data_IF_236283449053
#
_entry.id   IF_236283449053
#
_cell.length_a   1.000
_cell.length_b   1.000
_cell.length_c   1.000
_cell.angle_alpha   90.00
_cell.angle_beta   90.00
_cell.angle_gamma   90.00
#
_symmetry.space_group_name_H-M   'P 1'
#
loop_
_entity.id
_entity.type
_entity.pdbx_description
1 polymer ?
#
# COMPACT_ATOMS: atom_id res chain seq x y z
N UNK A 1 -4.11 -7.77 -9.05
CA UNK A 1 -5.11 -8.44 -9.62
C UNK A 1 -5.79 -9.74 -8.46
N UNK A 2 -6.66 -9.59 -7.84
CA UNK A 2 -7.14 -10.79 -6.99
C UNK A 2 -8.58 -11.23 -8.30
N UNK A 3 -8.26 -12.52 -7.76
CA UNK A 3 -9.34 -13.88 -8.27
C UNK A 3 -10.14 -14.25 -7.63
N UNK A 4 -11.63 -14.23 -8.18
CA UNK A 4 -12.20 -15.50 -7.41
C UNK A 4 -11.64 -16.86 -7.01
N UNK A 5 -12.37 -17.46 -6.18
CA UNK A 5 -11.96 -18.82 -5.44
C UNK A 5 -11.54 -19.97 -6.82
N UNK A 6 -12.38 -19.65 -7.65
CA UNK A 6 -12.17 -20.87 -9.08
C UNK A 6 -11.02 -20.49 -10.20
N UNK A 7 -10.16 -19.10 -9.76
CA UNK A 7 -9.40 -18.50 -10.32
C UNK A 7 -9.30 -17.28 -11.37
N UNK A 8 -11.07 -17.25 -11.66
CA UNK A 8 -11.36 -16.20 -12.54
C UNK A 8 -11.06 -15.03 -12.35
N UNK A 9 -10.91 -13.93 -12.74
CA UNK A 9 -10.21 -12.22 -12.81
C UNK A 9 -11.78 -11.44 -11.46
N UNK A 10 -11.79 -10.98 -10.66
CA UNK A 10 -12.54 -10.20 -10.21
C UNK A 10 -13.00 -9.08 -11.03
N UNK A 11 -14.04 -8.22 -11.76
CA UNK A 11 -14.19 -7.60 -12.58
C UNK A 11 -13.82 -6.30 -11.68
N UNK A 12 -12.10 -5.26 -12.50
CA UNK A 12 -12.54 -3.91 -12.01
C UNK A 12 -13.92 -3.02 -12.55
N UNK A 13 -14.06 -2.91 -11.46
CA UNK A 13 -15.27 -1.67 -11.73
C UNK A 13 -15.43 0.08 -11.58
N UNK A 14 -15.28 0.64 -12.74
CA UNK A 14 -15.57 1.87 -12.90
C UNK A 14 -15.95 2.48 -12.30
N UNK A 15 -15.91 3.38 -11.43
CA UNK A 15 -17.52 4.08 -10.47
C UNK A 15 -17.19 4.40 -9.10
N UNK A 16 -17.42 5.57 -8.53
CA UNK A 16 -17.25 6.04 -7.02
C UNK A 16 -18.28 4.90 -6.16
N UNK A 17 -17.63 4.45 -5.53
CA UNK A 17 -17.85 3.41 -4.53
C UNK A 17 -17.84 3.96 -3.12
N UNK A 18 -18.34 5.10 -2.12
CA UNK A 18 -17.40 5.48 -0.80
C UNK A 18 -17.81 4.07 0.22
N UNK A 19 -16.90 4.57 1.06
CA UNK A 19 -17.07 3.40 1.83
C UNK A 19 -18.48 3.71 2.69
N UNK A 20 -19.41 2.78 3.23
CA UNK A 20 -20.19 3.10 4.64
C UNK A 20 -19.77 3.52 5.48
N UNK A 21 -21.20 4.84 6.11
CA UNK A 21 -20.96 5.72 7.04
C UNK A 21 -19.63 4.25 8.25
N UNK A 22 -20.35 3.59 8.86
CA UNK A 22 -20.14 2.52 9.82
C UNK A 22 -18.62 1.79 9.57
N UNK A 23 -18.56 1.91 8.52
CA UNK A 23 -17.35 0.88 7.42
C UNK A 23 -16.06 1.14 8.32
N UNK A 24 -15.40 0.56 8.75
CA UNK A 24 -13.76 0.68 8.94
C UNK A 24 -13.25 0.18 7.92
N UNK A 25 -12.00 0.92 7.36
CA UNK A 25 -11.21 0.98 6.19
C UNK A 25 -9.66 0.27 7.11
N UNK A 26 -8.90 -0.64 6.30
CA UNK A 26 -7.89 -0.77 6.84
C UNK A 26 -7.08 -0.61 5.33
N UNK A 27 -6.04 0.09 5.10
CA UNK A 27 -4.61 0.39 4.06
C UNK A 27 -3.46 -0.56 4.61
N UNK A 28 -3.08 -1.46 3.82
CA UNK A 28 -2.21 -2.16 3.34
C UNK A 28 -0.65 -1.70 2.26
N UNK A 29 0.66 -0.99 3.35
CA UNK A 29 1.68 -0.73 2.33
C UNK A 29 2.28 -2.03 2.75
N UNK A 30 2.95 -2.62 1.49
CA UNK A 30 3.40 -3.44 1.06
C UNK A 30 4.88 -3.34 0.49
N UNK A 31 6.23 -3.05 1.20
CA UNK A 31 7.37 -2.16 1.17
C UNK A 31 7.90 -3.59 0.85
N UNK A 32 9.21 -3.66 0.25
CA UNK A 32 10.28 -4.23 -0.02
C UNK A 32 11.49 -3.90 0.46
N UNK A 33 11.81 -3.72 1.82
CA UNK A 33 13.11 -3.85 2.55
C UNK A 33 14.14 -4.11 2.09
N UNK A 34 14.22 -5.09 1.63
CA UNK A 34 15.56 -5.54 0.81
C UNK A 34 15.92 -4.30 -0.44
N UNK A 35 15.08 -3.66 -0.86
CA UNK A 35 15.36 -2.57 -1.33
C UNK A 35 15.31 -1.04 -1.44
N UNK A 36 15.63 -0.85 -0.11
CA UNK A 36 16.35 0.04 0.54
C UNK A 36 17.25 1.30 -0.09
N UNK A 37 16.95 2.31 -0.08
CA UNK A 37 17.53 3.51 -0.82
C UNK A 37 18.12 4.58 0.00
N UNK A 38 19.40 4.39 -0.32
CA UNK A 38 20.06 5.66 0.91
C UNK A 38 19.95 7.03 -0.01
N UNK A 39 19.60 8.09 0.40
CA UNK A 39 19.61 9.22 -0.26
C UNK A 39 20.99 9.56 0.11
N UNK A 40 21.83 10.05 -1.53
CA UNK A 40 23.07 10.54 -1.35
C UNK A 40 23.15 11.85 -1.80
N UNK A 41 22.42 12.60 -2.56
CA UNK A 41 21.97 13.88 -2.85
C UNK A 41 20.54 14.42 -3.18
N UNK A 42 20.39 15.26 -2.94
CA UNK A 42 18.73 15.90 -3.23
C UNK A 42 18.55 17.33 -3.75
N UNK A 43 17.98 17.07 -4.64
CA UNK A 43 17.79 18.85 -5.18
C UNK A 43 15.92 18.85 -5.79
N UNK A 44 15.65 20.18 -5.43
CA UNK A 44 13.85 19.74 -5.30
C UNK A 44 13.42 21.51 -6.10
N UNK A 45 12.60 21.69 -6.60
CA UNK A 45 11.64 22.74 -6.89
C UNK A 45 10.32 22.73 -6.39
N UNK A 46 9.58 23.51 -6.57
CA UNK A 46 8.15 23.18 -6.22
C UNK A 46 7.24 21.93 -6.29
N UNK A 47 7.52 21.11 -7.34
CA UNK A 47 6.82 20.63 -7.99
C UNK A 47 7.51 18.94 -7.66
N UNK A 48 8.46 19.08 -7.83
CA UNK A 48 9.50 17.70 -7.91
C UNK A 48 10.79 17.40 -7.14
N UNK A 49 11.54 16.59 -7.05
CA UNK A 49 12.75 16.62 -6.08
C UNK A 49 13.62 15.41 -6.98
N UNK A 50 14.52 15.74 -7.52
CA UNK A 50 15.51 14.61 -7.78
C UNK A 50 16.84 14.54 -6.97
N UNK A 51 16.18 13.04 -6.38
CA UNK A 51 17.16 11.96 -5.37
C UNK A 51 18.72 11.14 -6.47
N UNK A 52 19.53 11.22 -5.75
CA UNK A 52 20.14 10.26 -6.23
C UNK A 52 20.70 9.54 -4.91
N UNK A 53 20.23 8.05 -5.42
CA UNK A 53 20.25 7.59 -4.42
C UNK A 53 21.16 6.07 -4.45
N UNK A 54 21.55 5.78 -3.40
CA UNK A 54 22.38 4.15 -3.88
C UNK A 54 21.65 2.71 -2.76
N UNK A 55 21.41 1.60 -3.58
CA UNK A 55 20.71 0.81 -2.79
C UNK A 55 21.85 0.35 -1.78
N UNK A 56 21.33 0.03 -0.62
CA UNK A 56 21.73 -0.27 0.83
C UNK A 56 22.25 -1.61 0.70
N UNK A 57 21.48 -2.74 0.54
CA UNK A 57 21.69 -3.97 -0.04
C UNK A 57 22.00 -4.41 -1.65
N UNK A 58 22.97 -5.38 -2.10
CA UNK A 58 23.26 -5.46 -3.04
C UNK A 58 21.80 -6.53 -3.60
N UNK A 59 20.73 -5.23 -4.09
CA UNK A 59 19.77 -6.51 -4.90
C UNK A 59 19.33 -6.58 -6.34
N UNK A 60 19.08 -7.43 -6.85
CA UNK A 60 19.51 -7.96 -8.27
C UNK A 60 18.05 -7.22 -8.73
N UNK A 61 17.03 -7.07 -7.76
CA UNK A 61 15.58 -6.52 -8.40
C UNK A 61 15.49 -5.16 -8.92
N UNK A 62 15.11 -4.90 -10.26
CA UNK A 62 15.23 -4.15 -11.14
C UNK A 62 14.01 -2.68 -10.54
N UNK A 63 14.18 -1.67 -10.13
CA UNK A 63 14.03 -0.52 -9.51
C UNK A 63 12.81 0.02 -10.66
N UNK A 64 12.67 -0.29 -12.17
CA UNK A 64 11.98 0.04 -13.27
C UNK A 64 10.55 -0.04 -12.69
N UNK A 65 9.82 -0.78 -12.33
CA UNK A 65 8.72 -1.00 -12.03
C UNK A 65 8.10 -0.28 -10.98
N UNK A 66 8.79 0.30 -10.01
CA UNK A 66 8.36 1.12 -8.86
C UNK A 66 7.41 2.48 -9.08
N UNK A 67 6.91 2.74 -8.90
CA UNK A 67 5.85 4.02 -9.61
C UNK A 67 5.61 4.77 -7.94
N UNK A 68 5.94 4.06 -7.11
CA UNK A 68 5.57 4.77 -5.80
C UNK A 68 6.70 4.66 -5.06
N UNK A 69 7.11 5.41 -3.56
CA UNK A 69 7.95 5.49 -2.99
C UNK A 69 7.84 5.57 -1.42
N UNK A 70 7.98 4.98 -0.58
CA UNK A 70 7.95 5.52 1.31
C UNK A 70 8.94 6.38 1.41
N UNK A 71 9.10 7.86 1.20
CA UNK A 71 10.38 8.30 1.77
C UNK A 71 10.02 8.66 3.32
N UNK A 72 11.15 7.92 4.15
CA UNK A 72 11.22 8.33 5.46
C UNK A 72 12.06 9.35 6.05
N UNK A 73 11.41 10.33 6.43
CA UNK A 73 12.36 11.65 6.94
C UNK A 73 12.49 11.26 8.63
N UNK A 74 13.08 11.87 8.96
CA UNK A 74 13.62 12.06 10.40
C UNK A 74 12.19 11.95 11.73
N UNK A 75 11.02 12.92 10.66
CA UNK A 75 9.91 13.29 11.65
C UNK A 75 8.27 12.49 11.45
N UNK A 76 8.66 12.37 9.93
CA UNK A 76 7.48 11.68 9.16
C UNK A 76 8.02 10.86 8.02
N UNK A 77 6.72 10.06 7.70
CA UNK A 77 6.57 9.51 6.91
C UNK A 77 6.14 10.18 5.25
N UNK A 78 6.56 9.74 3.96
CA UNK A 78 5.82 10.79 3.04
C UNK A 78 5.59 9.66 1.83
N UNK A 79 4.45 9.69 1.19
CA UNK A 79 4.17 8.88 -0.12
C UNK A 79 5.14 9.74 -1.46
N UNK A 80 5.42 9.38 -1.84
CA UNK A 80 6.32 9.76 -3.72
C UNK A 80 6.10 9.01 -4.36
N UNK A 81 5.90 9.75 -5.66
CA UNK A 81 5.31 9.02 -6.87
C UNK A 81 6.33 9.72 -8.01
N UNK A 82 6.84 8.79 -8.59
CA UNK A 82 7.81 9.09 -10.24
C UNK A 82 8.31 8.15 -10.22
N UNK A 83 9.80 8.06 -11.22
CA UNK A 83 10.08 7.04 -11.85
C UNK A 83 11.90 7.04 -11.09
N UNK A 84 12.46 5.37 -11.31
CA UNK A 84 14.02 5.78 -11.37
C UNK A 84 14.59 5.76 -12.64
N UNK A 85 15.67 6.57 -13.01
CA UNK A 85 16.26 6.64 -13.94
C UNK A 85 17.90 6.06 -14.16
N UNK A 86 18.07 5.06 -15.05
CA UNK A 86 20.03 4.59 -14.96
C UNK A 86 19.52 3.23 -14.34
N UNK A 87 21.16 2.33 -14.17
CA UNK A 87 20.98 1.12 -14.23
C UNK A 87 22.37 1.34 -12.58
N UNK A 88 21.89 0.08 -12.37
CA UNK A 88 23.28 -0.30 -11.47
C UNK A 88 22.77 0.36 -9.67
N UNK A 89 23.73 0.26 -8.91
CA UNK A 89 23.61 0.59 -7.64
C UNK A 89 23.02 1.55 -7.08
N UNK A 90 23.58 2.85 -7.75
CA UNK A 90 23.17 3.93 -7.83
C UNK A 90 22.51 4.88 -8.95
N UNK A 91 21.31 5.28 -8.34
CA UNK A 91 20.49 5.76 -9.84
C UNK A 91 19.53 7.38 -9.22
N UNK A 92 19.04 7.63 -10.17
CA UNK A 92 18.53 8.99 -9.76
C UNK A 92 16.87 8.94 -9.87
N UNK A 93 16.36 8.95 -9.09
CA UNK A 93 13.94 9.28 -8.75
C UNK A 93 14.13 10.85 -8.86
N UNK A 94 13.27 10.72 -9.80
CA UNK A 94 12.45 11.95 -9.94
C UNK A 94 11.38 12.04 -9.46
N UNK A 95 10.73 12.26 -8.42
CA UNK A 95 9.86 11.63 -7.60
C UNK A 95 8.89 13.57 -7.32
N UNK A 96 7.74 13.11 -6.91
CA UNK A 96 6.69 14.17 -6.48
C UNK A 96 6.05 14.18 -5.67
N UNK A 97 5.74 15.31 -4.24
CA UNK A 97 4.88 14.85 -3.62
C UNK A 97 3.21 14.95 -3.71
N UNK A 98 2.94 13.08 -3.66
CA UNK A 98 1.59 13.15 -4.49
C UNK A 98 0.90 12.10 -3.26
N UNK A 99 0.42 12.91 -2.47
CA UNK A 99 -0.02 12.50 -0.93
C UNK A 99 -0.89 11.68 -1.29
N UNK A 100 -1.18 9.75 -0.84
CA UNK A 100 -2.37 9.18 -1.29
C UNK A 100 -3.15 9.32 -0.15
N UNK A 101 -4.37 8.38 -0.14
CA UNK A 101 -5.60 8.28 0.74
C UNK A 101 -4.88 8.22 2.63
N UNK A 102 -3.57 7.51 2.43
CA UNK A 102 -3.29 7.05 3.62
C UNK A 102 -1.91 8.04 4.46
N UNK A 103 -1.18 7.85 3.17
CA UNK A 103 0.16 8.54 3.64
C UNK A 103 0.09 9.94 3.17
N UNK A 104 0.23 11.05 3.60
CA UNK A 104 0.37 12.01 3.59
C UNK A 104 1.90 12.41 2.39
N UNK A 105 1.25 13.43 1.73
CA UNK A 105 2.43 13.84 0.43
C UNK A 105 3.64 14.83 1.57
N UNK A 106 4.71 15.02 1.07
CA UNK A 106 5.47 15.54 1.55
C UNK A 106 5.35 17.06 1.22
N UNK A 107 5.39 18.49 2.01
CA UNK A 107 4.94 19.33 1.88
C UNK A 107 6.14 20.32 0.92
N UNK A 108 5.66 21.00 0.04
CA UNK A 108 6.32 21.91 -0.86
C UNK A 108 7.66 22.07 -0.31
N UNK A 109 9.20 21.71 -0.66
CA UNK A 109 10.48 22.38 -0.28
C UNK A 109 10.67 21.27 1.29
N UNK A 110 10.01 20.18 1.51
CA UNK A 110 10.06 19.09 2.45
C UNK A 110 10.74 17.92 1.37
N UNK A 111 10.29 17.68 0.49
CA UNK A 111 10.62 16.66 -0.19
C UNK A 111 12.29 15.96 -0.02
N UNK A 112 13.40 16.81 0.27
CA UNK A 112 14.74 16.34 0.42
C UNK A 112 14.71 16.03 1.61
N UNK A 113 13.97 15.74 2.59
CA UNK A 113 13.97 15.58 4.20
C UNK A 113 13.63 14.24 4.23
N UNK A 114 13.56 13.38 3.55
CA UNK A 114 13.41 12.12 2.87
C UNK A 114 15.50 11.33 3.33
N UNK A 115 15.35 10.64 4.45
CA UNK A 115 16.93 10.10 4.47
C UNK A 115 17.22 8.54 3.95
N UNK A 116 15.82 7.45 3.87
CA UNK A 116 15.92 6.52 2.96
C UNK A 116 14.19 6.55 2.18
N UNK A 117 14.64 5.94 1.17
CA UNK A 117 13.34 5.77 -0.02
C UNK A 117 13.02 4.35 -0.17
N UNK A 118 11.77 3.71 -0.12
CA UNK A 118 11.50 2.28 -0.06
C UNK A 118 10.37 1.98 -0.85
N UNK A 119 10.74 1.46 -2.05
CA UNK A 119 9.95 1.17 -2.91
C UNK A 119 8.71 0.83 -2.67
N UNK A 120 7.45 1.53 -3.15
CA UNK A 120 6.03 0.71 -2.36
C UNK A 120 5.83 -0.39 -3.40
N UNK A 121 5.40 -1.76 -3.25
CA UNK A 121 5.45 -2.58 -3.85
C UNK A 121 4.05 -2.89 -4.39
N UNK A 122 2.96 -2.30 -3.70
CA UNK A 122 1.66 -2.33 -3.53
C UNK A 122 1.33 -1.69 -1.98
N UNK A 123 -0.03 -1.26 -2.58
CA UNK A 123 -0.96 -0.13 -1.60
C UNK A 123 -2.25 -0.44 -1.88
N UNK A 124 -2.98 -0.57 -0.83
CA UNK A 124 -4.10 -1.00 -1.02
C UNK A 124 -4.83 -1.28 0.04
N UNK A 125 -6.54 -0.68 -0.16
CA UNK A 125 -7.59 -0.64 1.06
C UNK A 125 -8.24 -1.61 1.10
N UNK A 126 -8.91 -2.41 2.17
CA UNK A 126 -10.13 -2.95 2.44
C UNK A 126 -10.98 -2.13 3.12
N UNK A 127 -12.73 -2.32 2.69
CA UNK A 127 -13.29 -1.27 3.19
C UNK A 127 -14.80 -2.03 2.86
N UNK A 128 -15.66 -1.61 3.47
CA UNK A 128 -17.21 -1.95 2.74
C UNK A 128 -18.12 -1.02 2.27
N UNK A 129 -18.39 -0.71 1.20
CA UNK A 129 -19.37 -0.19 0.39
C UNK A 129 -20.63 0.37 1.04
N UNK A 130 -21.39 1.26 0.38
CA UNK A 130 -22.64 1.62 0.75
C UNK A 130 -23.85 0.55 0.20
N UNK A 131 -23.39 -0.39 -0.23
CA UNK A 131 -24.57 -1.67 -1.07
C UNK A 131 -24.11 -3.33 -0.53
N UNK A 132 -23.23 -2.94 0.66
CA UNK A 132 -22.84 -4.13 2.01
C UNK A 132 -21.76 -4.58 0.77
N UNK A 133 -20.81 -4.49 -0.01
CA UNK A 133 -19.87 -5.36 -0.44
C UNK A 133 -18.83 -4.62 0.28
N UNK A 134 -17.70 -5.69 0.46
CA UNK A 134 -16.63 -5.70 0.77
C UNK A 134 -15.77 -5.67 -0.66
N UNK A 135 -15.22 -4.45 -0.34
CA UNK A 135 -14.09 -4.16 -2.13
C UNK A 135 -12.42 -4.12 -1.24
N UNK A 136 -11.59 -4.44 -2.55
CA UNK A 136 -10.30 -4.02 -2.85
C UNK A 136 -10.29 -2.63 -3.13
N UNK A 137 -9.62 -1.45 -2.94
CA UNK A 137 -8.94 -0.76 -3.42
C UNK A 137 -7.42 -0.84 -4.06
N UNK A 138 -7.13 -1.06 -4.99
CA UNK A 138 -5.62 -0.75 -5.40
C UNK A 138 -5.05 0.51 -5.57
N UNK A 139 -3.99 1.43 -4.89
CA UNK A 139 -3.76 2.62 -4.70
C UNK A 139 -2.43 3.03 -5.63
N UNK A 140 -1.98 3.79 -6.33
CA UNK A 140 -0.84 4.35 -6.71
C UNK A 140 -0.96 6.18 -6.77
N UNK A 141 -0.53 6.49 -5.98
CA UNK A 141 -0.79 8.27 -5.54
C UNK A 141 -1.95 8.35 -4.77
N UNK A 142 -2.51 8.95 -5.65
CA UNK A 142 -4.05 10.15 -5.78
C UNK A 142 -4.90 8.85 -6.74
N UNK A 143 -4.65 8.09 -7.45
CA UNK A 143 -4.95 7.44 -8.46
C UNK A 143 -5.48 6.00 -7.28
N UNK A 144 -6.73 5.59 -8.12
CA UNK A 144 -7.18 4.40 -7.46
C UNK A 144 -7.47 3.23 -8.86
N UNK A 145 -6.51 2.91 -9.24
CA UNK A 145 -6.56 1.75 -10.30
C UNK A 145 -7.44 1.18 -10.43
N UNK A 146 -7.85 0.40 -8.68
CA UNK A 146 -8.26 -1.22 -8.93
C UNK A 146 -9.39 -0.71 -7.75
N UNK A 147 -10.35 -0.87 -7.85
CA UNK A 147 -11.64 -1.19 -7.20
C UNK A 147 -12.82 -2.43 -7.30
N UNK A 148 -12.15 -3.26 -6.89
CA UNK A 148 -12.79 -4.56 -6.97
C UNK A 148 -13.80 -5.23 -5.72
N UNK A 149 -15.39 -5.50 -6.06
CA UNK A 149 -15.91 -6.02 -5.20
C UNK A 149 -15.24 -7.11 -4.88
N UNK A 150 -14.90 -7.87 -3.61
CA UNK A 150 -14.08 -8.96 -3.35
C UNK A 150 -15.70 -10.10 -2.87
N UNK A 151 -16.12 -9.15 -1.90
CA UNK A 151 -17.61 -10.20 -1.27
C UNK A 151 -18.84 -9.30 -0.60
N UNK A 152 -20.04 -9.76 -1.24
CA UNK A 152 -21.24 -9.24 -1.17
C UNK A 152 -21.71 -9.73 0.12
N UNK A 153 -22.50 -8.81 0.69
CA UNK A 153 -23.54 -9.02 1.98
C UNK A 153 -22.54 -9.10 3.19
N UNK A 154 -21.81 -7.89 3.08
CA UNK A 154 -20.73 -7.69 4.11
C UNK A 154 -21.54 -6.55 4.70
N UNK A 155 -21.55 -6.92 6.01
CA UNK A 155 -22.60 -5.80 7.04
C UNK A 155 -21.39 -5.15 7.46
N UNK A 156 -20.58 -5.58 8.44
CA UNK A 156 -19.20 -4.99 9.37
C UNK A 156 -18.11 -5.18 8.96
N UNK A 157 -17.14 -4.41 9.18
CA UNK A 157 -15.48 -5.13 8.98
C UNK A 157 -15.03 -4.45 10.71
N UNK A 158 -14.12 -5.19 11.50
CA UNK A 158 -13.68 -5.04 12.40
C UNK A 158 -12.27 -5.21 12.40
N UNK A 159 -11.25 -4.44 13.21
CA UNK A 159 -10.04 -4.62 13.23
C UNK A 159 -9.49 -4.42 14.73
N UNK A 160 -8.95 -5.72 15.28
CA UNK A 160 -7.93 -5.73 16.68
C UNK A 160 -6.79 -6.01 15.81
N UNK A 161 -5.70 -5.15 16.87
CA UNK A 161 -4.48 -5.55 16.84
C UNK A 161 -3.88 -6.24 18.45
N UNK A 162 -3.58 -7.61 17.51
CA UNK A 162 -2.81 -8.28 18.88
C UNK A 162 -1.45 -8.11 18.87
N UNK A 163 -0.88 -7.80 19.96
CA UNK A 163 0.63 -7.53 19.91
C UNK A 163 1.22 -8.75 20.64
N UNK A 164 1.86 -9.40 19.65
CA UNK A 164 2.71 -10.33 20.08
C UNK A 164 3.72 -10.20 20.59
N UNK A 165 4.77 -11.02 21.63
CA UNK A 165 6.02 -10.85 22.00
C UNK A 165 6.73 -10.63 20.82
N UNK A 166 7.83 -10.14 20.80
CA UNK A 166 8.83 -10.21 20.11
C UNK A 166 9.29 -9.70 18.38
N UNK A 167 8.50 -8.27 17.96
CA UNK A 167 8.46 -7.92 17.10
C UNK A 167 7.40 -8.23 16.18
N UNK A 168 6.64 -8.96 16.36
CA UNK A 168 5.57 -9.58 15.41
C UNK A 168 4.43 -8.95 15.73
N UNK A 169 3.68 -8.20 14.72
CA UNK A 169 1.72 -7.79 15.08
C UNK A 169 1.30 -8.55 14.69
N UNK A 170 0.37 -9.02 14.93
CA UNK A 170 -0.60 -9.76 14.27
C UNK A 170 -2.41 -8.92 14.12
N UNK A 171 -2.69 -8.52 13.32
CA UNK A 171 -4.08 -7.82 12.94
C UNK A 171 -5.13 -9.56 13.01
N UNK A 172 -5.95 -9.40 13.69
CA UNK A 172 -7.28 -9.58 13.51
C UNK A 172 -8.11 -9.02 12.54
N UNK A 173 -8.82 -9.32 11.34
CA UNK A 173 -10.06 -8.61 10.90
C UNK A 173 -11.29 -8.99 11.65
N UNK A 174 -12.59 -9.65 11.52
CA UNK A 174 -13.75 -9.78 11.32
C UNK A 174 -14.73 -9.41 10.68
N UNK A 175 -15.13 -9.98 9.85
CA UNK A 175 -15.81 -9.24 9.04
C UNK A 175 -17.53 -10.19 9.30
N UNK A 176 -18.56 -9.31 9.68
CA UNK A 176 -19.78 -9.84 10.20
C UNK A 176 -20.54 -9.46 8.55
N UNK A 177 -21.45 -10.26 7.79
CA UNK A 177 -22.18 -10.77 7.00
C UNK A 177 -23.60 -10.51 7.50
N UNK A 178 -24.64 -9.92 6.73
CA UNK A 178 -25.70 -9.41 6.54
C UNK A 178 -26.19 -10.73 7.39
N UNK A 179 -26.03 -11.84 7.01
CA UNK A 179 -27.11 -12.98 7.43
C UNK A 179 -26.57 -13.53 9.35
N UNK A 180 -25.50 -11.94 9.52
CA UNK A 180 -25.15 -13.21 10.92
C UNK A 180 -24.03 -13.88 11.30
N UNK A 181 -23.67 -14.64 9.96
CA UNK A 181 -22.05 -15.34 10.18
C UNK A 181 -21.06 -14.45 10.10
N UNK A 182 -20.23 -14.92 11.15
CA UNK A 182 -19.21 -14.44 11.09
C UNK A 182 -17.78 -14.56 10.37
N UNK A 183 -16.79 -14.07 9.61
CA UNK A 183 -15.88 -14.86 9.61
C UNK A 183 -13.93 -13.75 9.99
N UNK A 184 -13.50 -14.67 10.45
CA UNK A 184 -12.26 -14.00 11.18
C UNK A 184 -11.33 -14.04 9.98
N UNK A 185 -10.35 -13.33 10.11
CA UNK A 185 -8.72 -13.26 9.25
C UNK A 185 -7.99 -12.78 10.10
N UNK A 186 -6.36 -13.64 9.50
CA UNK A 186 -5.45 -12.79 11.09
C UNK A 186 -4.08 -12.83 9.58
N UNK A 187 -3.67 -11.46 9.65
CA UNK A 187 -2.40 -11.08 9.17
C UNK A 187 -1.24 -11.21 10.22
N UNK A 188 -0.13 -11.17 9.69
CA UNK A 188 1.11 -11.34 10.79
C UNK A 188 2.11 -10.61 10.09
N UNK A 189 3.14 -9.62 10.89
CA UNK A 189 3.77 -8.87 10.21
C UNK A 189 5.07 -9.22 9.55
N UNK A 190 5.58 -10.35 9.92
CA UNK A 190 6.67 -10.88 8.83
C UNK A 190 6.11 -11.98 8.19
N UNK A 191 5.12 -12.25 7.52
CA UNK A 191 4.66 -13.33 6.60
C UNK A 191 3.32 -12.79 5.64
N UNK A 192 3.51 -11.09 5.19
CA UNK A 192 3.20 -10.78 3.91
C UNK A 192 3.41 -11.40 2.62
N UNK A 193 3.52 -12.85 2.73
CA UNK A 193 4.20 -13.71 1.29
C UNK A 193 2.61 -13.06 0.51
N UNK A 194 2.63 -13.17 -0.66
CA UNK A 194 1.30 -13.07 -1.99
C UNK A 194 0.80 -13.56 -1.63
N UNK A 195 0.96 -15.04 -1.75
CA UNK A 195 -0.25 -16.13 -1.01
C UNK A 195 -1.09 -16.54 -0.51
N UNK A 196 -1.02 -15.63 0.94
CA UNK A 196 -1.71 -15.33 1.80
C UNK A 196 -3.15 -14.67 2.14
N UNK A 197 -2.80 -13.39 1.22
CA UNK A 197 -3.37 -11.90 0.70
C UNK A 197 -4.63 -12.58 -0.26
N UNK A 198 -4.01 -13.15 -0.83
CA UNK A 198 -5.11 -14.09 -2.45
C UNK A 198 -6.45 -15.02 -1.05
N UNK A 199 -5.59 -15.77 -0.33
CA UNK A 199 -6.82 -16.84 0.34
C UNK A 199 -7.44 -16.02 1.03
N UNK A 200 -6.70 -14.83 2.39
CA UNK A 200 -8.36 -14.20 2.82
C UNK A 200 -9.05 -13.19 1.90
N UNK A 201 -9.21 -12.82 0.71
CA UNK A 201 -9.90 -12.42 -0.06
C UNK A 201 -10.57 -12.88 -1.20
N UNK A 202 -10.58 -14.40 -1.06
CA UNK A 202 -11.52 -15.10 -2.10
C UNK A 202 -12.23 -16.12 -1.74
N UNK A 203 -13.52 -15.66 -0.72
CA UNK A 203 -14.11 -15.93 0.60
C UNK A 203 -15.56 -16.23 -0.24
#
# INVERSE_FOLDING_TARGET
MITFADGSLNPIQSGNFPPALESQAITFVHLDSAMLLDQVACSSNSEAALFRVCSRYESSLSLTHAKGYLGVGLERLYDLQGEARGRGRCRELVLRSEGGMVLPGADPGSLCRARFLIPIMQLYTLYIDQKDNLRYLGHQGRENPENQPIAAGAGKISFSQLHSQVGVFSLQAVLELNSGKQLSFWSFSHIARRPVINLILNL
#
